data_IF_965674045608
#
_entry.id   IF_965674045608
#
_cell.length_a   1.000
_cell.length_b   1.000
_cell.length_c   1.000
_cell.angle_alpha   90.00
_cell.angle_beta   90.00
_cell.angle_gamma   90.00
#
_symmetry.space_group_name_H-M   'P 1'
#
loop_
_entity.id
_entity.type
_entity.pdbx_description
1 polymer ?
#
# COMPACT_ATOMS: atom_id res chain seq x y z
N UNK A 1 6.24 -4.68 -18.77
CA UNK A 1 6.99 -3.63 -18.91
C UNK A 1 7.94 -3.31 -17.46
N UNK A 2 9.22 -3.88 -17.10
CA UNK A 2 9.94 -3.87 -16.42
C UNK A 2 9.98 -2.53 -15.82
N UNK A 3 9.19 -2.51 -14.57
CA UNK A 3 9.68 -1.32 -13.68
C UNK A 3 11.02 -1.19 -13.93
N UNK A 4 11.79 -0.26 -14.19
CA UNK A 4 12.91 0.75 -13.99
C UNK A 4 13.47 0.35 -12.06
N UNK A 5 14.50 0.24 -11.82
CA UNK A 5 14.49 0.06 -10.21
C UNK A 5 14.21 1.46 -9.58
N UNK A 6 13.53 2.53 -10.43
CA UNK A 6 12.88 3.66 -9.50
C UNK A 6 11.66 3.95 -9.87
N UNK A 7 10.72 3.20 -10.51
CA UNK A 7 9.92 3.45 -11.30
C UNK A 7 8.56 3.53 -10.25
N UNK A 8 8.06 4.75 -10.51
CA UNK A 8 6.89 5.18 -9.45
C UNK A 8 5.39 4.40 -10.01
N UNK A 9 4.73 3.53 -9.45
CA UNK A 9 3.73 2.64 -9.69
C UNK A 9 2.56 3.30 -9.44
N UNK A 10 1.24 3.51 -10.16
CA UNK A 10 -0.07 3.60 -9.72
C UNK A 10 -0.58 2.65 -9.81
N UNK A 11 -1.69 2.01 -8.83
CA UNK A 11 -2.84 0.93 -9.21
C UNK A 11 -3.83 1.38 -8.72
N UNK A 12 -5.05 1.13 -8.76
CA UNK A 12 -6.69 1.55 -8.84
C UNK A 12 -6.93 -0.02 -8.40
N UNK A 13 -7.11 -0.04 -6.88
CA UNK A 13 -7.82 -1.56 -7.10
C UNK A 13 -9.01 -1.58 -5.58
N UNK A 14 -9.10 -2.50 -5.43
CA UNK A 14 -10.63 -2.38 -4.50
C UNK A 14 -10.18 -2.21 -3.62
N UNK A 15 -10.68 -2.20 -1.93
CA UNK A 15 -10.70 -2.26 -0.50
C UNK A 15 -9.63 -3.39 -0.19
N UNK A 16 -10.53 -4.29 -0.44
CA UNK A 16 -9.86 -5.68 -0.11
C UNK A 16 -8.55 -6.27 -0.36
N UNK A 17 -7.94 -5.73 -1.99
CA UNK A 17 -7.03 -5.99 -2.74
C UNK A 17 -5.50 -5.23 -1.87
N UNK A 18 -5.75 -4.07 -1.75
CA UNK A 18 -5.48 -3.34 -0.80
C UNK A 18 -5.02 -3.21 0.29
N UNK A 19 -5.63 -4.02 1.01
CA UNK A 19 -5.86 -4.62 2.52
C UNK A 19 -4.51 -5.96 2.54
N UNK A 20 -4.80 -6.62 1.45
CA UNK A 20 -4.29 -7.90 1.08
C UNK A 20 -2.46 -7.51 0.88
N UNK A 21 -2.46 -6.12 -0.16
CA UNK A 21 -1.20 -6.20 -0.65
C UNK A 21 -0.74 -5.02 0.95
N UNK A 22 -1.28 -4.35 1.82
CA UNK A 22 -0.57 -3.89 2.51
C UNK A 22 -0.34 -5.04 4.30
N UNK A 23 -0.80 -5.77 3.89
CA UNK A 23 -0.36 -6.88 5.30
C UNK A 23 0.96 -7.74 4.31
N UNK A 24 0.83 -8.00 3.37
CA UNK A 24 2.14 -8.83 2.48
C UNK A 24 3.45 -7.55 2.29
N UNK A 25 2.95 -6.48 2.10
CA UNK A 25 4.30 -5.47 1.82
C UNK A 25 4.86 -4.80 3.09
N UNK A 26 4.15 -5.31 4.52
CA UNK A 26 4.69 -4.77 5.53
C UNK A 26 5.51 -5.86 6.52
N UNK A 27 4.86 -6.99 5.95
CA UNK A 27 5.15 -8.16 6.17
C UNK A 27 4.75 -8.38 7.38
N UNK A 28 3.24 -8.07 7.84
CA UNK A 28 2.29 -8.11 8.95
C UNK A 28 1.57 -8.99 8.77
N UNK A 29 1.44 -9.09 10.26
CA UNK A 29 0.57 -10.23 10.55
C UNK A 29 -1.04 -10.84 10.05
N UNK A 30 -1.05 -11.92 9.52
CA UNK A 30 -2.47 -11.31 8.92
C UNK A 30 -3.98 -11.62 9.30
N UNK A 31 -3.78 -11.07 10.64
CA UNK A 31 -4.82 -10.45 11.41
C UNK A 31 -4.75 -9.27 11.40
N UNK A 32 -3.89 -8.48 10.50
CA UNK A 32 -4.15 -6.87 10.37
C UNK A 32 -4.74 -6.78 9.36
N UNK A 33 -4.60 -7.88 8.27
CA UNK A 33 -6.38 -7.69 7.39
C UNK A 33 -7.55 -6.91 7.57
N UNK A 34 -7.91 -7.28 9.09
CA UNK A 34 -9.42 -7.14 9.36
C UNK A 34 -8.84 -5.68 10.12
N UNK A 35 -7.93 -5.19 10.64
CA UNK A 35 -7.88 -3.99 11.27
C UNK A 35 -7.10 -2.99 10.06
N UNK A 36 -6.93 -3.27 8.67
CA UNK A 36 -6.76 -2.45 8.10
C UNK A 36 -7.96 -1.48 7.71
N UNK A 37 -8.08 -0.62 8.08
CA UNK A 37 -9.63 0.70 7.04
C UNK A 37 -9.14 1.04 6.12
N UNK A 38 -9.60 0.55 5.33
CA UNK A 38 -9.23 1.66 3.98
C UNK A 38 -10.51 2.44 3.76
N UNK A 39 -10.22 3.57 3.74
CA UNK A 39 -10.85 4.81 3.25
C UNK A 39 -11.19 4.82 2.01
N UNK A 40 -12.69 4.57 1.45
CA UNK A 40 -12.83 5.22 0.04
C UNK A 40 -12.36 6.43 -0.45
N UNK A 41 -11.34 6.52 -0.70
CA UNK A 41 -11.24 8.29 -1.29
C UNK A 41 -9.39 8.06 -0.65
N UNK A 42 -8.61 7.41 -0.03
CA UNK A 42 -7.29 7.69 0.96
C UNK A 42 -6.43 7.26 -0.17
N UNK A 43 -5.60 8.00 -0.94
CA UNK A 43 -4.50 7.94 -1.17
C UNK A 43 -3.46 7.06 -0.17
N UNK A 44 -2.81 6.40 -0.82
CA UNK A 44 -1.91 4.81 0.24
C UNK A 44 -0.74 4.78 -0.73
N UNK A 45 0.48 5.64 -0.09
CA UNK A 45 2.09 5.85 -0.94
C UNK A 45 3.03 4.59 -0.15
N UNK A 46 3.64 3.52 -1.16
CA UNK A 46 4.60 2.56 -0.21
C UNK A 46 5.61 2.98 -1.06
N UNK A 47 6.46 3.26 -0.45
CA UNK A 47 8.06 3.31 -0.55
C UNK A 47 8.55 2.62 0.11
N UNK A 48 9.94 2.35 -0.73
CA UNK A 48 10.96 1.44 0.06
C UNK A 48 11.52 0.79 -1.20
N UNK A 49 12.50 -0.09 -0.68
CA UNK A 49 13.08 -0.90 -1.32
C UNK A 49 12.50 -2.66 -1.02
N UNK A 50 12.86 -3.43 -1.47
CA UNK A 50 12.12 -4.79 -1.84
C UNK A 50 13.05 -5.01 0.00
N UNK A 51 12.15 -5.74 0.28
CA UNK A 51 11.97 -6.33 1.72
C UNK A 51 11.76 -5.06 2.91
N UNK A 52 11.76 -3.90 2.44
CA UNK A 52 11.74 -2.86 3.56
C UNK A 52 10.82 -1.44 2.92
N UNK A 53 9.85 -1.93 2.80
CA UNK A 53 8.44 -1.12 2.48
C UNK A 53 7.71 -0.25 3.75
N UNK A 54 7.74 1.28 3.35
CA UNK A 54 7.15 2.36 4.35
C UNK A 54 6.20 2.79 3.95
N UNK A 55 5.01 2.82 4.59
CA UNK A 55 3.54 2.93 3.98
C UNK A 55 3.40 4.80 4.60
N UNK A 56 3.55 5.15 3.85
CA UNK A 56 2.83 7.27 3.80
C UNK A 56 1.33 7.19 3.69
N UNK A 57 0.51 7.58 4.33
CA UNK A 57 -0.84 7.87 4.61
C UNK A 57 -0.42 9.23 4.03
N UNK A 58 -1.06 9.82 2.28
CA UNK A 58 -1.41 11.29 1.99
C UNK A 58 -2.64 11.32 2.79
N UNK A 59 -3.33 12.15 4.15
CA UNK A 59 -4.04 12.60 4.52
C UNK A 59 -4.96 13.21 3.56
N UNK A 60 -5.36 13.42 2.33
CA UNK A 60 -6.01 14.66 1.36
C UNK A 60 -6.66 15.49 2.01
N UNK A 61 -5.51 16.76 2.19
CA UNK A 61 -6.01 18.12 1.93
C UNK A 61 -4.79 19.02 1.58
N UNK A 62 -5.21 19.02 0.21
CA UNK A 62 -4.78 19.98 -1.03
C UNK A 62 -6.25 20.69 -1.86
#
# INVERSE_FOLDING_TARGET
TRPADDALVVAVAEPAVIRAALVYALNAPPATYWNVDVRPLSTITLTGLPGRWSLSLESGIR
#
